data_IF_021231213275
#
_entry.id   IF_021231213275
#
_cell.length_a   1.000
_cell.length_b   1.000
_cell.length_c   1.000
_cell.angle_alpha   90.00
_cell.angle_beta   90.00
_cell.angle_gamma   90.00
#
_symmetry.space_group_name_H-M   'P 1'
#
loop_
_entity.id
_entity.type
_entity.pdbx_description
1 polymer ?
#
# COMPACT_ATOMS: atom_id res chain seq x y z
N UNK A 1 -8.22 11.05 17.54
CA UNK A 1 -6.98 12.20 17.71
C UNK A 1 -5.85 11.29 17.17
N UNK A 2 -4.99 11.84 16.52
CA UNK A 2 -3.53 11.33 15.55
C UNK A 2 -2.37 12.06 16.47
N UNK A 3 -1.62 10.93 16.87
CA UNK A 3 -0.14 11.29 16.74
C UNK A 3 0.61 11.43 15.53
N UNK A 4 1.31 11.98 15.07
CA UNK A 4 1.91 11.92 13.77
C UNK A 4 3.42 12.21 13.61
N UNK A 5 4.29 11.38 13.33
CA UNK A 5 5.96 11.73 12.86
C UNK A 5 5.89 11.61 11.93
N UNK A 6 6.22 12.88 11.20
CA UNK A 6 6.87 12.62 10.01
C UNK A 6 8.61 12.41 10.33
N UNK A 7 8.94 11.47 9.62
CA UNK A 7 10.61 11.37 9.40
C UNK A 7 10.36 11.99 7.99
N UNK A 8 11.28 13.21 7.80
CA UNK A 8 11.78 13.34 6.38
C UNK A 8 12.65 13.20 5.55
N UNK A 9 13.38 12.72 5.13
CA UNK A 9 14.72 12.59 4.40
C UNK A 9 15.33 14.05 3.88
N UNK A 10 16.13 14.53 3.96
CA UNK A 10 16.86 15.70 3.97
C UNK A 10 18.05 15.44 3.58
N UNK A 11 18.50 14.68 3.17
CA UNK A 11 19.71 14.05 2.13
C UNK A 11 19.84 14.91 0.90
N UNK A 12 21.27 15.19 0.56
CA UNK A 12 21.84 15.71 -1.11
C UNK A 12 21.08 15.49 -2.24
N UNK A 13 20.77 13.95 -2.00
CA UNK A 13 19.77 13.70 -3.01
C UNK A 13 18.23 14.80 -3.07
N UNK A 14 18.02 15.04 -2.00
CA UNK A 14 16.51 15.81 -2.09
C UNK A 14 16.81 17.42 -2.52
N UNK A 15 18.19 17.61 -2.90
CA UNK A 15 18.62 18.98 -3.43
C UNK A 15 17.37 19.10 -4.60
N UNK A 16 16.89 18.26 -5.47
CA UNK A 16 16.39 18.61 -6.37
C UNK A 16 15.15 19.49 -6.82
N UNK A 17 15.18 20.20 -7.27
CA UNK A 17 13.74 21.47 -6.95
C UNK A 17 12.49 20.55 -7.23
N UNK A 18 12.70 19.84 -8.23
CA UNK A 18 10.97 19.04 -8.24
C UNK A 18 10.83 18.00 -7.02
N UNK A 19 11.83 17.09 -6.32
CA UNK A 19 11.56 16.88 -5.18
C UNK A 19 11.61 17.93 -3.84
N UNK A 20 11.78 18.75 -3.96
CA UNK A 20 11.73 20.05 -2.61
C UNK A 20 10.07 20.62 -3.05
N UNK A 21 9.57 20.62 -3.84
CA UNK A 21 8.30 21.15 -4.53
C UNK A 21 7.50 19.47 -4.30
N UNK A 22 7.91 18.39 -4.63
CA UNK A 22 7.10 17.62 -3.92
C UNK A 22 6.80 17.72 -2.63
N UNK A 23 8.09 17.60 -1.47
CA UNK A 23 7.92 17.55 -0.36
C UNK A 23 6.99 18.83 0.12
N UNK A 24 7.07 20.00 -0.78
CA UNK A 24 6.42 21.32 -0.14
C UNK A 24 4.94 20.50 0.23
N UNK A 25 4.38 20.21 -1.05
CA UNK A 25 3.04 20.04 -1.78
C UNK A 25 2.26 18.42 -0.77
N UNK A 26 3.13 18.14 -0.50
CA UNK A 26 2.86 17.13 0.24
C UNK A 26 2.47 16.96 2.19
N UNK A 27 3.50 18.11 2.17
CA UNK A 27 3.46 18.48 3.87
C UNK A 27 2.03 19.46 3.95
N UNK A 28 1.57 20.55 2.77
CA UNK A 28 1.05 21.60 2.88
C UNK A 28 -0.20 20.10 3.14
N UNK A 29 -0.63 19.35 2.31
CA UNK A 29 -2.05 18.24 2.28
C UNK A 29 -1.53 17.83 3.43
N UNK A 30 -0.61 17.03 4.13
CA UNK A 30 -1.13 16.60 4.80
C UNK A 30 -1.39 17.53 6.28
N UNK A 31 -0.90 18.49 6.72
CA UNK A 31 -0.86 20.16 7.20
C UNK A 31 -2.49 19.66 7.18
N UNK A 32 -3.35 20.16 6.27
CA UNK A 32 -4.59 20.40 5.66
C UNK A 32 -5.47 19.35 6.37
N UNK A 33 -5.34 18.19 6.66
CA UNK A 33 -5.78 16.91 7.24
C UNK A 33 -6.01 16.96 8.85
N UNK A 34 -5.28 17.54 9.08
CA UNK A 34 -5.00 17.50 10.36
C UNK A 34 -6.02 18.13 11.57
N UNK A 35 -6.53 17.80 12.68
CA UNK A 35 -7.32 18.40 13.33
C UNK A 35 -6.70 19.04 14.56
N UNK A 36 -7.02 20.06 15.80
CA UNK A 36 -6.87 20.67 16.72
C UNK A 36 -6.38 20.05 17.30
N UNK A 37 -6.91 18.76 17.84
CA UNK A 37 -6.85 17.53 18.55
C UNK A 37 -5.49 16.77 18.10
N UNK A 38 -4.92 16.79 16.94
CA UNK A 38 -3.99 15.84 16.35
C UNK A 38 -2.79 16.48 16.75
N UNK A 39 -1.78 15.83 16.77
CA UNK A 39 -0.41 16.01 17.37
C UNK A 39 0.66 15.37 16.01
N UNK A 40 1.66 16.75 15.51
CA UNK A 40 2.47 16.65 14.83
C UNK A 40 3.97 17.13 15.59
N UNK A 41 4.72 16.03 14.81
CA UNK A 41 6.08 16.16 15.37
C UNK A 41 6.88 16.16 13.83
N UNK A 42 8.23 16.61 14.01
CA UNK A 42 8.77 16.56 12.66
C UNK A 42 10.40 16.00 12.86
N UNK A 43 10.88 14.95 12.02
CA UNK A 43 12.14 14.62 12.83
C UNK A 43 12.71 14.53 11.13
N UNK A 44 13.63 15.21 10.78
CA UNK A 44 14.27 15.81 9.17
C UNK A 44 15.67 14.88 9.53
N UNK A 45 16.31 14.24 8.72
CA UNK A 45 17.59 13.56 8.70
C UNK A 45 18.92 12.89 7.84
N UNK A 46 19.70 13.70 7.63
CA UNK A 46 20.81 13.16 6.87
C UNK A 46 21.43 12.25 7.47
N UNK A 47 23.02 12.98 7.45
CA UNK A 47 23.96 11.45 8.22
C UNK A 47 23.43 11.41 9.97
N UNK A 48 22.54 12.63 10.32
CA UNK A 48 22.33 12.98 11.64
C UNK A 48 20.81 13.05 11.85
N UNK A 49 20.00 12.25 12.76
CA UNK A 49 18.40 12.50 12.73
C UNK A 49 18.85 14.08 13.63
N UNK A 50 17.52 14.70 13.21
CA UNK A 50 16.95 15.98 14.28
C UNK A 50 15.87 16.31 14.76
N UNK A 51 15.12 16.29 15.50
CA UNK A 51 13.98 16.63 16.18
C UNK A 51 13.91 18.01 15.90
N UNK A 52 13.14 18.58 14.77
CA UNK A 52 12.35 19.62 13.99
C UNK A 52 11.29 20.75 15.28
N UNK A 53 10.21 20.01 15.40
CA UNK A 53 9.00 19.75 16.10
C UNK A 53 8.65 18.75 16.64
N UNK A 54 8.02 19.16 17.88
CA UNK A 54 7.88 18.35 19.00
C UNK A 54 7.03 18.28 19.64
N UNK A 55 5.46 17.49 19.05
CA UNK A 55 4.19 17.15 19.04
C UNK A 55 3.32 18.39 19.74
N UNK A 56 3.59 19.62 18.52
CA UNK A 56 2.84 20.60 18.04
C UNK A 56 1.02 20.41 17.92
N UNK A 57 0.29 21.23 17.82
CA UNK A 57 -1.46 20.48 17.80
C UNK A 57 -1.12 20.78 16.20
N UNK A 58 -2.48 20.22 15.64
CA UNK A 58 -2.35 19.84 14.18
C UNK A 58 -2.98 21.34 13.86
N UNK A 59 -3.67 22.26 14.50
CA UNK A 59 -4.01 23.42 13.93
C UNK A 59 -2.49 24.32 14.29
N UNK A 60 -1.39 23.92 14.32
CA UNK A 60 -0.30 24.54 13.71
C UNK A 60 0.14 24.31 12.87
N UNK A 61 0.14 22.57 11.82
CA UNK A 61 0.42 22.18 11.38
C UNK A 61 0.97 22.48 9.92
N UNK A 62 0.17 23.80 9.60
CA UNK A 62 0.62 24.51 8.17
C UNK A 62 1.62 25.19 8.50
N UNK A 63 2.08 26.34 9.48
CA UNK A 63 2.83 26.86 10.16
C UNK A 63 4.27 26.07 10.00
N UNK A 64 4.33 24.91 10.44
CA UNK A 64 4.96 23.74 10.78
C UNK A 64 5.85 23.56 8.90
N UNK A 65 4.50 23.24 8.09
CA UNK A 65 4.93 22.59 6.97
C UNK A 65 5.70 23.76 6.39
N UNK A 66 5.40 24.74 6.34
CA UNK A 66 6.13 26.22 5.28
C UNK A 66 7.58 26.40 6.12
N UNK A 67 7.57 26.07 7.26
CA UNK A 67 9.07 26.67 8.20
C UNK A 67 9.74 24.95 7.93
N UNK A 68 9.72 23.87 7.79
CA UNK A 68 9.96 22.46 7.32
C UNK A 68 10.64 22.34 5.67
N UNK A 69 9.95 23.44 5.07
CA UNK A 69 9.79 23.43 3.49
C UNK A 69 11.38 24.10 2.97
N UNK A 70 11.83 24.83 4.28
CA UNK A 70 12.97 25.56 4.09
C UNK A 70 14.08 24.93 4.41
N UNK A 71 14.05 23.78 4.71
CA UNK A 71 15.34 23.31 5.31
C UNK A 71 16.14 22.79 4.07
N UNK A 72 17.64 22.99 4.14
CA UNK A 72 18.32 22.97 3.47
C UNK A 72 18.73 21.41 3.14
N UNK A 73 18.86 20.88 2.51
CA UNK A 73 19.39 19.51 2.40
C UNK A 73 21.08 19.36 2.52
N UNK A 74 21.70 18.34 3.35
CA UNK A 74 22.85 17.87 3.82
C UNK A 74 23.18 16.77 3.22
N UNK A 75 24.73 16.44 3.06
CA UNK A 75 25.19 14.77 2.40
C UNK A 75 24.75 14.16 3.16
N UNK A 76 24.75 12.79 2.74
CA UNK A 76 24.37 11.18 3.92
C UNK A 76 22.99 11.06 3.86
N UNK A 77 23.05 10.16 4.11
CA UNK A 77 21.21 9.12 4.89
C UNK A 77 21.89 8.57 5.83
N UNK A 78 21.55 8.54 6.92
CA UNK A 78 21.28 7.52 8.05
C UNK A 78 19.88 7.26 8.72
N UNK A 79 19.25 6.27 7.96
CA UNK A 79 17.86 6.08 8.37
C UNK A 79 17.88 5.37 9.72
N UNK A 80 18.44 4.89 10.62
CA UNK A 80 18.09 4.16 11.62
C UNK A 80 18.04 5.05 12.54
N UNK A 81 18.88 5.90 12.71
CA UNK A 81 19.25 7.04 13.79
C UNK A 81 17.80 7.77 13.69
N UNK A 82 17.70 8.15 12.57
CA UNK A 82 16.20 8.44 12.29
C UNK A 82 14.93 7.94 12.55
N UNK A 83 14.75 6.73 12.51
CA UNK A 83 13.97 5.71 13.21
C UNK A 83 13.90 5.98 14.45
N UNK A 84 14.96 5.36 15.26
CA UNK A 84 15.68 5.45 16.56
C UNK A 84 14.61 6.55 17.51
N UNK A 85 14.77 7.75 16.89
CA UNK A 85 14.51 9.06 17.47
C UNK A 85 12.71 9.74 16.99
N UNK A 86 12.07 8.85 15.73
CA UNK A 86 10.77 8.77 15.56
C UNK A 86 10.09 8.39 16.69
N UNK A 87 10.52 7.12 16.32
CA UNK A 87 10.14 6.01 17.51
C UNK A 87 10.03 6.27 19.02
N UNK A 88 10.67 6.85 19.34
CA UNK A 88 10.99 7.91 20.64
C UNK A 88 10.19 9.26 20.90
N UNK A 89 9.75 9.77 19.48
CA UNK A 89 9.38 11.08 19.80
C UNK A 89 7.86 10.11 19.51
N UNK A 90 7.15 9.69 19.00
CA UNK A 90 6.06 8.97 18.80
C UNK A 90 5.59 8.08 20.40
N UNK A 91 6.16 7.80 20.92
CA UNK A 91 6.11 7.32 22.22
C UNK A 91 5.82 8.19 23.19
N UNK A 92 6.81 9.03 22.78
CA UNK A 92 6.56 10.86 23.59
C UNK A 92 5.28 11.37 23.80
N UNK A 93 4.49 11.35 23.32
CA UNK A 93 3.07 11.48 22.29
C UNK A 93 2.01 10.64 22.26
N UNK A 94 2.34 9.57 22.70
CA UNK A 94 1.63 8.05 22.19
C UNK A 94 -0.14 8.60 22.63
N UNK A 95 -0.44 8.72 22.10
CA UNK A 95 -2.15 8.24 22.16
C UNK A 95 -3.02 6.76 22.45
N UNK A 96 -3.40 6.38 23.64
CA UNK A 96 -3.74 5.32 23.63
C UNK A 96 -5.12 4.92 22.97
N UNK A 97 -6.24 6.08 23.17
CA UNK A 97 -7.35 5.94 22.67
C UNK A 97 -6.95 6.64 21.29
N UNK A 98 -5.81 6.61 20.63
CA UNK A 98 -5.87 7.64 19.34
C UNK A 98 -4.75 6.66 18.61
N UNK A 99 -4.66 7.03 17.05
CA UNK A 99 -3.65 6.94 15.97
C UNK A 99 -2.27 7.36 15.92
N UNK A 100 -1.59 6.37 16.28
CA UNK A 100 -0.10 6.55 16.55
C UNK A 100 0.85 6.38 15.16
N UNK A 101 1.40 7.01 14.48
CA UNK A 101 1.70 7.07 12.85
C UNK A 101 2.88 7.45 12.86
N UNK A 102 4.01 6.93 11.98
CA UNK A 102 5.21 7.30 11.66
C UNK A 102 5.25 7.15 10.03
N UNK A 103 5.44 8.43 9.27
CA UNK A 103 5.12 8.59 8.01
C UNK A 103 6.53 9.26 7.18
N UNK A 104 7.10 8.14 6.88
CA UNK A 104 8.87 7.96 6.00
C UNK A 104 8.74 8.92 4.34
N UNK A 105 9.36 9.98 4.28
CA UNK A 105 9.25 10.45 3.26
C UNK A 105 10.79 10.54 2.74
N UNK A 106 11.41 9.87 1.75
CA UNK A 106 12.63 10.12 0.63
C UNK A 106 12.80 9.17 -0.39
N UNK A 107 13.74 9.77 -0.91
CA UNK A 107 13.75 9.55 -2.62
C UNK A 107 14.17 8.25 -2.70
N UNK A 108 14.40 7.38 -1.99
CA UNK A 108 14.62 5.66 -2.05
C UNK A 108 15.41 5.04 -0.96
N UNK A 109 15.61 3.79 -1.25
CA UNK A 109 16.38 2.73 -0.31
C UNK A 109 17.80 3.08 -0.65
N UNK A 110 18.21 3.50 -1.19
CA UNK A 110 19.57 2.84 -2.60
C UNK A 110 20.89 3.37 -1.87
N UNK A 111 20.53 4.12 -0.53
CA UNK A 111 21.98 4.99 -0.12
C UNK A 111 21.84 5.25 1.68
N UNK A 112 20.51 4.38 2.23
CA UNK A 112 20.14 4.54 3.26
C UNK A 112 21.33 4.09 4.66
N UNK A 113 22.59 3.89 3.85
CA UNK A 113 23.58 3.91 4.88
C UNK A 113 24.65 2.03 5.17
N UNK A 114 25.09 2.18 5.97
CA UNK A 114 25.33 0.41 6.30
C UNK A 114 24.11 -0.08 7.42
N UNK A 115 23.17 -0.10 7.14
CA UNK A 115 21.99 -0.79 7.49
C UNK A 115 21.78 -1.70 7.16
N UNK A 116 21.22 -3.27 8.38
CA UNK A 116 20.67 -4.35 7.99
C UNK A 116 19.73 -3.90 7.53
N UNK A 117 18.89 -4.77 7.07
CA UNK A 117 17.50 -4.55 6.80
C UNK A 117 16.46 -5.23 8.05
N UNK A 118 17.15 -6.24 8.14
CA UNK A 118 16.49 -7.50 9.45
C UNK A 118 16.33 -6.54 10.79
N UNK A 119 17.25 -5.60 11.36
CA UNK A 119 17.49 -4.81 12.09
C UNK A 119 16.34 -3.75 12.09
N UNK A 120 15.66 -3.19 10.99
CA UNK A 120 15.01 -2.07 10.28
C UNK A 120 13.75 -3.05 10.46
N UNK A 121 13.16 -3.93 10.18
CA UNK A 121 12.25 -4.93 10.10
C UNK A 121 12.00 -5.36 11.25
N UNK A 122 12.74 -5.49 12.54
CA UNK A 122 12.55 -6.15 13.70
C UNK A 122 12.26 -5.21 14.69
N UNK A 123 12.70 -3.95 14.39
CA UNK A 123 12.42 -2.74 15.27
C UNK A 123 10.31 -1.86 14.29
N UNK A 124 10.51 -2.00 13.46
CA UNK A 124 9.20 -1.52 12.78
C UNK A 124 8.10 -2.58 13.26
N UNK A 125 8.19 -3.97 13.62
CA UNK A 125 7.13 -4.68 14.65
C UNK A 125 7.23 -4.90 15.42
N UNK A 126 8.38 -4.49 16.23
CA UNK A 126 8.32 -3.87 17.75
C UNK A 126 7.10 -3.15 18.36
N UNK A 127 7.70 -1.78 17.42
CA UNK A 127 6.77 -0.57 17.48
C UNK A 127 5.37 -0.73 17.58
N UNK A 128 4.81 -1.30 15.69
CA UNK A 128 3.76 -1.98 15.42
C UNK A 128 3.13 -2.71 16.72
N UNK A 129 3.62 -3.74 17.23
CA UNK A 129 2.98 -3.77 18.39
C UNK A 129 2.93 -2.95 19.75
N UNK A 130 3.29 -2.02 19.58
CA UNK A 130 2.86 -1.22 20.62
C UNK A 130 2.23 -0.30 19.63
N UNK A 131 0.83 -0.45 18.78
CA UNK A 131 0.34 0.60 18.49
C UNK A 131 0.79 1.28 17.56
N UNK A 132 2.07 1.48 17.11
CA UNK A 132 2.71 2.53 16.16
C UNK A 132 2.59 1.84 15.03
N UNK A 133 2.26 2.59 14.11
CA UNK A 133 2.03 2.13 12.37
C UNK A 133 3.37 3.12 11.65
N UNK A 134 3.94 2.78 10.25
CA UNK A 134 5.28 3.09 9.50
C UNK A 134 4.41 3.40 8.47
N UNK A 135 3.77 4.15 7.47
CA UNK A 135 4.34 4.41 6.11
C UNK A 135 5.22 5.12 5.55
N UNK A 136 5.07 4.43 4.65
CA UNK A 136 6.99 4.74 3.74
C UNK A 136 6.29 5.37 2.28
N UNK A 137 6.78 6.10 2.08
CA UNK A 137 6.63 7.11 0.45
C UNK A 137 7.95 7.50 -0.17
N UNK A 138 8.01 6.89 -1.54
CA UNK A 138 9.23 7.08 -2.39
C UNK A 138 9.10 8.95 -3.06
N UNK A 139 10.31 9.89 -2.84
CA UNK A 139 10.10 11.08 -3.65
C UNK A 139 10.87 11.20 -4.73
N UNK A 140 10.30 11.81 -5.95
CA UNK A 140 10.86 11.93 -7.44
C UNK A 140 11.23 10.53 -7.28
N UNK A 141 10.97 9.97 -7.79
CA UNK A 141 11.35 8.13 -7.94
C UNK A 141 12.01 7.99 -9.26
N UNK A 142 13.03 7.57 -9.72
CA UNK A 142 13.95 6.88 -10.90
C UNK A 142 14.29 5.79 -11.09
N UNK A 143 14.42 4.75 -10.20
CA UNK A 143 15.41 3.68 -10.62
C UNK A 143 14.62 2.08 -9.53
N UNK A 144 15.16 1.16 -9.68
CA UNK A 144 14.95 0.15 -8.99
C UNK A 144 15.70 0.13 -7.53
N UNK A 145 14.76 0.42 -6.50
CA UNK A 145 15.13 -0.81 -5.47
C UNK A 145 14.39 -0.25 -3.91
N UNK A 146 13.32 -0.67 -4.21
CA UNK A 146 12.28 -0.15 -3.09
C UNK A 146 11.84 -1.24 -1.99
N UNK A 147 12.09 -2.82 -2.47
CA UNK A 147 11.82 -3.57 -1.21
C UNK A 147 12.20 -3.60 -0.06
N UNK A 148 12.51 -2.29 0.47
CA UNK A 148 12.91 -2.26 2.16
C UNK A 148 11.55 -0.98 2.47
N UNK A 149 11.39 -0.41 1.66
CA UNK A 149 10.31 0.38 2.19
C UNK A 149 9.06 -0.15 2.18
N UNK A 150 9.08 -1.23 0.96
CA UNK A 150 7.75 -2.04 0.97
C UNK A 150 7.91 -2.69 2.63
N UNK A 151 8.89 -3.62 2.48
CA UNK A 151 9.11 -4.35 3.85
C UNK A 151 8.89 -4.15 4.70
N UNK A 152 9.37 -2.78 4.72
CA UNK A 152 9.27 -2.04 6.13
C UNK A 152 7.94 -1.74 6.34
N UNK A 153 7.27 -1.01 5.62
CA UNK A 153 5.67 -0.15 5.83
C UNK A 153 4.78 -1.34 5.90
N UNK A 154 5.15 -2.61 5.33
CA UNK A 154 4.12 -4.02 5.29
C UNK A 154 4.44 -4.62 6.47
N UNK A 155 5.68 -4.56 7.52
CA UNK A 155 5.66 -5.05 8.61
C UNK A 155 5.50 -4.08 9.59
N UNK A 156 5.22 -2.77 9.41
CA UNK A 156 4.25 -1.99 10.29
C UNK A 156 2.82 -1.42 10.13
N UNK A 157 2.28 -2.14 9.44
CA UNK A 157 0.76 -1.75 9.31
C UNK A 157 0.41 -0.64 8.29
N UNK A 158 1.57 -0.14 7.78
CA UNK A 158 1.75 1.06 7.23
C UNK A 158 1.76 0.53 5.09
N UNK A 159 1.57 2.14 4.58
CA UNK A 159 0.92 1.95 3.44
C UNK A 159 2.88 2.21 2.94
N UNK A 160 2.95 1.71 1.67
CA UNK A 160 4.01 1.92 0.54
C UNK A 160 3.26 2.86 -0.94
N UNK A 161 3.90 3.69 -1.25
CA UNK A 161 3.42 4.64 -2.57
C UNK A 161 4.55 5.67 -2.73
N UNK A 162 3.95 6.29 -3.69
CA UNK A 162 5.52 6.91 -4.55
C UNK A 162 4.45 8.41 -4.94
N UNK A 163 5.51 9.43 -4.99
CA UNK A 163 4.79 10.88 -5.45
C UNK A 163 6.01 11.24 -6.27
N UNK A 164 5.66 11.37 -7.58
CA UNK A 164 6.77 11.53 -8.57
C UNK A 164 7.03 12.91 -9.23
N UNK A 165 5.75 13.67 -9.06
CA UNK A 165 5.28 14.91 -9.30
C UNK A 165 4.19 15.70 -8.26
N UNK A 166 4.44 17.05 -8.41
CA UNK A 166 3.81 17.71 -7.30
C UNK A 166 2.42 17.47 -7.25
N UNK A 167 1.89 16.88 -9.00
CA UNK A 167 0.41 17.02 -8.67
C UNK A 167 0.03 15.47 -8.21
N UNK A 168 1.00 15.12 -8.41
CA UNK A 168 0.50 13.52 -7.46
C UNK A 168 0.76 13.70 -6.14
N UNK A 169 1.75 14.59 -5.36
CA UNK A 169 1.47 14.79 -3.83
C UNK A 169 0.14 15.32 -3.69
N UNK A 170 -0.88 16.13 -4.25
CA UNK A 170 -1.66 17.35 -3.61
C UNK A 170 -3.40 15.74 -3.82
N UNK A 171 -3.19 14.71 -5.43
CA UNK A 171 -4.36 14.00 -5.34
C UNK A 171 -4.01 12.39 -5.08
N UNK A 172 -3.16 11.98 -5.01
CA UNK A 172 -2.74 10.84 -4.81
C UNK A 172 -1.92 10.70 -3.12
N UNK A 173 -1.30 11.51 -2.65
CA UNK A 173 -0.56 11.40 -1.59
C UNK A 173 -1.92 11.87 -0.49
N UNK A 174 -2.32 12.63 -0.84
CA UNK A 174 -3.55 13.18 -0.12
C UNK A 174 -4.69 12.12 0.06
N UNK A 175 -5.38 11.29 -0.83
CA UNK A 175 -6.27 10.34 -1.01
C UNK A 175 -5.55 9.19 -0.09
N UNK A 176 -4.76 8.72 -0.12
CA UNK A 176 -3.48 7.72 0.33
C UNK A 176 -3.79 7.83 2.07
N UNK A 177 -3.40 9.22 2.24
CA UNK A 177 -3.26 9.37 3.74
C UNK A 177 -4.68 10.10 4.37
N UNK A 178 -5.47 10.48 3.93
CA UNK A 178 -6.71 10.66 4.35
C UNK A 178 -7.56 9.65 4.37
N UNK A 179 -7.70 8.57 3.78
CA UNK A 179 -8.14 6.98 4.13
C UNK A 179 -7.37 6.24 4.86
N UNK A 180 -6.10 6.91 5.30
CA UNK A 180 -5.28 6.23 6.16
C UNK A 180 -5.69 6.39 7.69
N UNK A 181 -6.13 8.03 7.81
CA UNK A 181 -6.01 8.38 8.89
C UNK A 181 -7.76 7.68 9.89
N UNK A 182 -8.08 7.18 9.42
CA UNK A 182 -10.00 6.50 9.45
C UNK A 182 -9.63 5.36 8.76
N UNK A 183 -9.01 4.43 9.81
CA UNK A 183 -9.18 2.70 9.36
C UNK A 183 -10.86 2.86 9.59
N UNK A 184 -10.99 2.14 8.98
CA UNK A 184 -12.82 1.46 9.06
C UNK A 184 -12.97 0.04 9.72
N UNK A 185 -11.84 -0.71 9.25
CA UNK A 185 -11.47 -2.09 10.44
C UNK A 185 -10.11 -2.44 9.85
N UNK A 186 -10.29 -2.88 11.06
CA UNK A 186 -8.33 -3.49 11.58
C UNK A 186 -8.67 -5.39 12.03
N UNK A 187 -7.11 -5.84 11.62
CA UNK A 187 -6.78 -6.63 11.11
C UNK A 187 -7.94 -7.82 10.31
N UNK A 188 -7.68 -7.50 9.37
CA UNK A 188 -8.96 -8.05 8.02
C UNK A 188 -8.19 -9.27 7.54
N UNK A 189 -9.39 -10.33 7.61
CA UNK A 189 -8.79 -11.48 7.26
C UNK A 189 -9.81 -11.90 6.30
N UNK A 190 -9.44 -12.84 5.26
CA UNK A 190 -10.50 -12.90 4.08
C UNK A 190 -10.05 -14.46 3.87
N UNK A 191 -10.88 -15.19 3.81
CA UNK A 191 -11.09 -17.09 3.89
C UNK A 191 -12.28 -17.48 2.64
N UNK A 192 -11.41 -18.23 1.27
CA UNK A 192 -12.34 -18.71 0.77
C UNK A 192 -12.09 -20.01 0.61
N UNK A 193 -13.49 -20.82 1.15
CA UNK A 193 -13.14 -22.35 1.69
C UNK A 193 -13.99 -22.64 -0.07
N UNK A 194 -13.39 -23.63 -0.99
CA UNK A 194 -13.74 -23.75 -2.13
C UNK A 194 -14.73 -25.45 -1.96
N UNK A 195 -15.73 -25.43 -2.49
CA UNK A 195 -16.41 -26.53 -1.98
C UNK A 195 -16.01 -27.70 -3.33
N UNK A 196 -15.33 -28.49 -2.95
CA UNK A 196 -14.91 -30.12 -3.39
C UNK A 196 -15.50 -30.94 -4.49
N UNK A 197 -16.97 -30.81 -3.95
CA UNK A 197 -18.08 -31.41 -4.76
C UNK A 197 -18.21 -30.44 -6.24
N UNK A 198 -17.78 -29.14 -6.43
CA UNK A 198 -18.00 -28.39 -7.55
C UNK A 198 -16.95 -27.82 -7.75
N UNK A 199 -15.72 -27.56 -7.58
CA UNK A 199 -14.38 -26.88 -7.69
C UNK A 199 -13.04 -27.86 -7.78
N UNK A 200 -12.55 -28.26 -8.93
CA UNK A 200 -11.32 -29.19 -9.02
C UNK A 200 -10.08 -28.79 -8.67
N UNK A 201 -9.85 -27.72 -9.11
CA UNK A 201 -8.85 -27.03 -8.80
C UNK A 201 -9.14 -25.82 -8.39
N UNK A 202 -7.78 -24.87 -7.54
CA UNK A 202 -8.33 -23.62 -7.97
C UNK A 202 -6.28 -22.69 -7.47
N UNK A 203 -6.30 -21.81 -8.06
CA UNK A 203 -5.36 -20.59 -8.17
C UNK A 203 -5.38 -19.50 -7.55
N UNK A 204 -4.91 -18.44 -6.60
CA UNK A 204 -5.13 -17.22 -6.29
C UNK A 204 -3.73 -16.71 -7.19
N UNK A 205 -4.06 -15.62 -8.00
CA UNK A 205 -3.60 -14.76 -8.64
C UNK A 205 -3.01 -13.89 -7.98
N UNK A 206 -1.55 -13.54 -7.68
CA UNK A 206 -1.32 -12.41 -7.05
C UNK A 206 -0.84 -12.53 -5.49
N UNK A 207 -0.94 -12.02 -4.70
CA UNK A 207 -1.34 -12.27 -3.02
C UNK A 207 -0.12 -13.15 -2.78
N UNK A 208 0.65 -14.11 -3.45
CA UNK A 208 0.58 -15.02 -2.90
C UNK A 208 2.16 -14.82 -1.39
N UNK A 209 2.91 -14.04 -1.76
CA UNK A 209 3.87 -13.47 0.05
C UNK A 209 2.77 -13.14 1.10
N UNK A 210 1.27 -12.83 1.10
CA UNK A 210 0.17 -12.94 2.41
C UNK A 210 -0.63 -13.74 1.89
N UNK A 211 -0.06 -15.05 1.80
CA UNK A 211 -1.37 -16.36 2.01
C UNK A 211 -0.83 -16.51 3.81
N UNK A 212 -2.27 -16.50 4.08
CA UNK A 212 -2.81 -17.14 5.77
C UNK A 212 -2.67 -18.50 5.13
N UNK A 213 -2.21 -19.22 5.73
CA UNK A 213 -2.42 -20.62 6.47
C UNK A 213 -4.30 -20.77 7.24
N UNK A 214 -4.70 -22.16 7.11
CA UNK A 214 -6.22 -22.12 7.02
C UNK A 214 -6.66 -21.76 9.08
N UNK A 215 -5.43 -22.22 9.60
CA UNK A 215 -5.64 -21.95 11.14
C UNK A 215 -5.12 -20.73 11.64
N UNK A 216 -4.49 -19.88 10.81
CA UNK A 216 -4.04 -18.57 10.98
C UNK A 216 -5.47 -17.65 10.54
N UNK A 217 -6.24 -17.44 9.77
CA UNK A 217 -7.53 -17.54 10.04
C UNK A 217 -8.71 -16.62 11.10
N UNK A 218 -8.30 -17.94 11.99
CA UNK A 218 -8.86 -17.60 13.35
C UNK A 218 -8.42 -17.12 14.32
N UNK A 219 -7.18 -17.38 14.12
CA UNK A 219 -5.86 -16.70 14.90
C UNK A 219 -6.21 -15.67 15.22
N UNK A 220 -6.44 -15.03 16.29
CA UNK A 220 -6.19 -13.66 16.64
C UNK A 220 -4.90 -13.16 16.75
N UNK A 221 -4.02 -13.74 17.26
CA UNK A 221 -2.45 -13.83 17.76
C UNK A 221 -1.60 -13.12 16.16
N UNK A 222 -2.23 -13.37 15.12
CA UNK A 222 -1.93 -13.59 13.91
C UNK A 222 -2.31 -12.41 13.24
N UNK A 223 -1.89 -11.21 13.08
CA UNK A 223 -2.15 -9.76 12.93
C UNK A 223 -2.39 -10.12 11.19
N UNK A 224 -3.41 -8.64 10.01
CA UNK A 224 -3.75 -8.77 9.31
C UNK A 224 -4.26 -7.34 8.30
N UNK A 225 -4.16 -7.70 7.51
CA UNK A 225 -4.56 -5.89 6.83
C UNK A 225 -5.52 -4.83 7.32
N UNK A 226 -4.88 -3.71 7.38
CA UNK A 226 -6.05 -2.37 8.07
C UNK A 226 -6.62 -2.37 6.62
N UNK A 227 -7.64 -1.95 6.61
CA UNK A 227 -8.49 -1.24 5.70
C UNK A 227 -9.36 0.13 5.78
N UNK A 228 -8.91 1.18 5.11
CA UNK A 228 -9.42 2.76 5.71
C UNK A 228 -10.55 2.43 5.12
N UNK A 229 -11.66 3.71 5.42
CA UNK A 229 -12.82 3.43 4.73
C UNK A 229 -13.00 4.00 3.31
N UNK A 230 -11.96 4.56 2.66
CA UNK A 230 -11.89 4.68 1.28
C UNK A 230 -11.27 3.57 0.59
N UNK A 231 -10.93 2.69 1.05
CA UNK A 231 -9.96 1.22 0.63
C UNK A 231 -10.50 0.07 0.28
N UNK A 232 -10.30 -0.82 -0.89
CA UNK A 232 -10.74 -1.54 -1.49
C UNK A 232 -9.28 -2.69 -1.41
N UNK A 233 -9.55 -4.28 -0.90
CA UNK A 233 -9.18 -5.33 -1.06
C UNK A 233 -9.32 -5.87 -2.17
N UNK A 234 -8.75 -6.37 -3.69
CA UNK A 234 -9.44 -7.23 -4.56
C UNK A 234 -8.39 -8.78 -4.59
N UNK A 235 -8.98 -9.68 -4.42
CA UNK A 235 -8.56 -11.21 -4.57
C UNK A 235 -8.99 -11.95 -6.17
N UNK A 236 -8.08 -12.10 -7.32
CA UNK A 236 -8.60 -12.58 -8.16
C UNK A 236 -8.04 -14.47 -7.83
N UNK A 237 -8.85 -15.50 -8.17
CA UNK A 237 -8.89 -16.67 -8.21
C UNK A 237 -9.10 -17.05 -9.54
N UNK A 238 -8.13 -18.21 -9.78
CA UNK A 238 -8.90 -19.30 -11.44
C UNK A 238 -9.05 -20.44 -10.91
N UNK A 239 -10.36 -20.70 -11.23
CA UNK A 239 -11.23 -22.36 -10.60
C UNK A 239 -11.62 -23.12 -11.84
N UNK A 240 -10.79 -24.07 -11.70
CA UNK A 240 -11.59 -25.14 -12.18
C UNK A 240 -13.27 -25.60 -11.97
N UNK A 241 -14.38 -25.93 -12.71
CA UNK A 241 -15.55 -25.65 -12.04
C UNK A 241 -15.63 -27.19 -12.54
N UNK A 242 -16.11 -28.12 -11.86
CA UNK A 242 -17.19 -29.51 -11.84
C UNK A 242 -18.73 -28.77 -12.09
N UNK A 243 -19.26 -28.56 -13.54
CA UNK A 243 -20.64 -28.36 -13.54
C UNK A 243 -21.68 -29.31 -13.08
N UNK A 244 -20.98 -31.12 -13.21
CA UNK A 244 -22.03 -31.69 -12.78
C UNK A 244 -21.91 -31.83 -10.96
N UNK A 245 -21.19 -31.04 -10.48
CA UNK A 245 -21.42 -30.72 -8.82
C UNK A 245 -22.23 -30.47 -8.11
N UNK A 246 -22.67 -30.16 -6.68
CA UNK A 246 -23.55 -29.90 -5.72
C UNK A 246 -23.30 -28.34 -5.22
N UNK A 247 -24.25 -27.64 -4.92
CA UNK A 247 -23.82 -27.02 -3.80
C UNK A 247 -23.12 -25.42 -4.62
N UNK A 248 -22.87 -24.32 -3.57
CA UNK A 248 -22.00 -23.35 -4.77
C UNK A 248 -20.54 -23.51 -4.84
N UNK A 249 -20.02 -22.52 -5.04
CA UNK A 249 -18.60 -23.05 -5.73
C UNK A 249 -17.92 -22.54 -4.53
N UNK A 250 -18.16 -21.56 -3.81
CA UNK A 250 -17.17 -21.07 -2.54
C UNK A 250 -18.15 -20.78 -1.43
N UNK A 251 -17.35 -21.00 0.16
CA UNK A 251 -17.83 -19.51 0.94
C UNK A 251 -16.48 -18.41 1.37
N UNK A 252 -17.11 -17.49 1.16
CA UNK A 252 -16.12 -16.51 1.70
C UNK A 252 -16.37 -15.89 2.70
N UNK A 253 -15.58 -15.49 3.85
CA UNK A 253 -15.66 -15.13 5.03
C UNK A 253 -14.61 -14.05 5.06
N UNK A 254 -15.12 -12.91 5.15
CA UNK A 254 -14.39 -11.85 5.81
C UNK A 254 -14.80 -11.35 7.38
N UNK A 255 -13.70 -11.24 8.25
CA UNK A 255 -13.23 -11.33 9.43
C UNK A 255 -12.59 -9.97 9.73
N UNK A 256 -13.02 -8.80 10.74
CA UNK A 256 -12.08 -7.96 11.25
C UNK A 256 -12.34 -7.54 12.55
N UNK A 257 -11.38 -6.76 13.26
CA UNK A 257 -11.43 -6.32 14.52
C UNK A 257 -12.34 -4.66 14.28
N UNK A 258 -13.33 -4.30 15.16
CA UNK A 258 -13.40 -2.91 15.16
C UNK A 258 -12.68 -2.17 15.56
N UNK A 259 -11.84 -0.53 15.03
CA UNK A 259 -11.27 -0.24 15.04
C UNK A 259 -11.30 0.56 16.84
N UNK A 260 -10.14 0.54 17.52
CA UNK A 260 -10.03 0.87 19.18
C UNK A 260 -10.94 0.06 20.38
N UNK A 261 -11.25 -1.02 19.76
CA UNK A 261 -12.35 -2.12 20.92
C UNK A 261 -11.47 -3.52 20.26
N UNK A 262 -11.97 -4.44 20.89
CA UNK A 262 -11.11 -6.03 21.13
C UNK A 262 -12.17 -6.48 20.56
N UNK A 263 -13.75 -6.06 19.89
CA UNK A 263 -14.26 -6.78 19.40
C UNK A 263 -14.16 -7.09 17.65
N UNK A 264 -14.59 -8.11 17.04
CA UNK A 264 -14.46 -8.79 16.06
C UNK A 264 -15.99 -9.17 15.25
N UNK A 265 -15.70 -8.28 14.41
CA UNK A 265 -17.12 -8.93 13.30
C UNK A 265 -16.82 -9.96 12.19
N UNK A 266 -17.45 -10.79 11.68
CA UNK A 266 -17.72 -11.88 10.60
C UNK A 266 -18.56 -11.69 9.43
N UNK A 267 -18.20 -11.53 8.26
CA UNK A 267 -19.63 -11.74 7.48
C UNK A 267 -18.91 -13.23 6.53
N UNK A 268 -20.71 -13.74 6.19
CA UNK A 268 -20.24 -14.98 5.54
C UNK A 268 -20.95 -14.54 4.18
N UNK A 269 -20.95 -15.02 2.80
CA UNK A 269 -21.44 -15.24 1.70
C UNK A 269 -20.81 -16.47 1.03
N UNK A 270 -22.10 -17.05 0.27
CA UNK A 270 -21.94 -18.34 -0.70
C UNK A 270 -21.94 -17.68 -1.58
N UNK A 271 -21.12 -18.39 -2.22
CA UNK A 271 -20.48 -17.48 -3.56
C UNK A 271 -21.65 -19.22 -4.65
N UNK A 272 -23.03 -18.31 -5.15
CA UNK A 272 -23.69 -18.89 -5.87
C UNK A 272 -22.87 -20.15 -7.23
N UNK A 273 -23.10 -20.98 -7.78
CA UNK A 273 -22.91 -21.38 -8.59
C UNK A 273 -24.08 -21.26 -9.80
N UNK A 274 -23.93 -20.50 -10.64
CA UNK A 274 -24.49 -19.74 -11.85
C UNK A 274 -24.67 -20.31 -12.75
N UNK A 275 -23.90 -21.56 -13.70
CA UNK A 275 -24.06 -22.29 -14.72
C UNK A 275 -22.12 -21.58 -15.43
N UNK A 276 -22.30 -21.17 -17.02
CA UNK A 276 -20.99 -21.65 -17.55
C UNK A 276 -20.83 -20.02 -17.20
N UNK A 277 -19.99 -19.20 -16.69
CA UNK A 277 -18.97 -18.24 -16.90
C UNK A 277 -19.15 -17.57 -18.74
N UNK A 278 -19.24 -16.35 -18.45
CA UNK A 278 -18.84 -15.58 -19.94
C UNK A 278 -17.80 -15.77 -20.31
N UNK A 279 -17.41 -15.97 -21.35
CA UNK A 279 -15.66 -15.16 -21.75
C UNK A 279 -15.17 -13.84 -21.35
N UNK A 280 -13.59 -13.97 -21.31
CA UNK A 280 -12.98 -13.21 -20.51
C UNK A 280 -13.36 -11.67 -21.37
N UNK A 281 -13.67 -11.86 -22.67
CA UNK A 281 -13.73 -10.78 -23.66
C UNK A 281 -15.05 -9.93 -23.49
N UNK A 282 -16.26 -10.72 -22.76
CA UNK A 282 -17.55 -10.67 -22.78
C UNK A 282 -18.10 -9.99 -21.58
N UNK A 283 -16.94 -9.94 -20.35
CA UNK A 283 -17.09 -9.55 -18.77
C UNK A 283 -17.22 -8.42 -19.13
N UNK A 284 -17.53 -7.83 -17.54
CA UNK A 284 -17.63 -6.26 -17.61
C UNK A 284 -15.82 -5.83 -17.36
N UNK A 285 -16.41 -4.34 -17.94
CA UNK A 285 -14.37 -3.74 -17.34
C UNK A 285 -14.08 -3.57 -17.02
N UNK A 286 -14.40 -4.12 -15.08
CA UNK A 286 -13.51 -4.07 -14.18
C UNK A 286 -12.78 -5.74 -14.43
N UNK A 287 -13.57 -6.78 -14.41
CA UNK A 287 -12.95 -7.79 -14.72
C UNK A 287 -11.93 -8.31 -15.60
N UNK A 288 -12.09 -6.93 -16.66
CA UNK A 288 -10.92 -7.25 -18.17
C UNK A 288 -9.84 -6.81 -17.58
N UNK A 289 -10.09 -5.81 -17.04
CA UNK A 289 -8.82 -5.09 -16.33
C UNK A 289 -8.17 -5.57 -15.12
N UNK A 290 -9.16 -6.24 -14.23
CA UNK A 290 -8.16 -7.05 -13.31
C UNK A 290 -7.28 -8.59 -14.19
N UNK A 291 -7.84 -9.37 -15.16
CA UNK A 291 -7.54 -10.32 -15.60
C UNK A 291 -6.21 -9.82 -16.25
N UNK A 292 -6.51 -9.02 -17.33
CA UNK A 292 -5.28 -8.50 -18.15
C UNK A 292 -4.01 -7.64 -17.39
N UNK A 293 -4.46 -7.52 -16.19
CA UNK A 293 -3.40 -6.75 -14.91
C UNK A 293 -2.43 -8.09 -14.77
N UNK A 294 -3.30 -9.25 -13.95
CA UNK A 294 -2.74 -10.65 -13.57
C UNK A 294 -2.00 -10.82 -14.43
N UNK A 295 -2.86 -11.40 -15.67
CA UNK A 295 -2.14 -12.20 -16.71
C UNK A 295 -1.26 -11.46 -17.35
N UNK A 296 -0.67 -9.99 -17.31
CA UNK A 296 0.33 -9.18 -18.13
C UNK A 296 1.68 -9.72 -17.10
N UNK A 297 1.51 -9.73 -16.06
CA UNK A 297 2.01 -9.97 -14.48
C UNK A 297 2.88 -11.08 -14.92
N UNK A 298 2.11 -12.20 -14.91
CA UNK A 298 2.21 -13.40 -15.37
C UNK A 298 3.49 -13.57 -16.54
N UNK A 299 2.98 -13.32 -17.28
CA UNK A 299 3.54 -13.16 -18.62
C UNK A 299 5.02 -12.68 -18.25
N UNK A 300 5.30 -11.74 -17.93
CA UNK A 300 6.03 -10.62 -17.50
C UNK A 300 7.58 -11.63 -16.85
N UNK A 301 6.57 -12.24 -15.77
CA UNK A 301 7.89 -13.25 -15.24
C UNK A 301 7.54 -14.38 -15.41
N UNK A 302 7.45 -14.88 -16.60
CA UNK A 302 7.44 -15.93 -17.50
C UNK A 302 6.52 -17.34 -16.53
N UNK A 303 5.55 -16.68 -16.07
CA UNK A 303 4.80 -17.96 -15.50
C UNK A 303 4.59 -19.30 -16.07
N UNK A 304 4.63 -20.39 -15.87
CA UNK A 304 4.10 -21.60 -16.40
C UNK A 304 2.73 -21.32 -16.32
N UNK A 305 1.89 -20.82 -16.17
CA UNK A 305 0.51 -20.61 -16.28
C UNK A 305 0.21 -19.56 -17.22
N UNK A 306 1.32 -18.49 -17.56
CA UNK A 306 1.03 -17.71 -18.92
C UNK A 306 1.73 -18.41 -20.13
N UNK A 307 1.64 -19.38 -20.27
CA UNK A 307 1.99 -19.62 -21.83
C UNK A 307 1.42 -19.54 -23.04
N UNK A 308 0.32 -18.98 -22.99
CA UNK A 308 -0.84 -18.87 -24.25
C UNK A 308 -1.12 -17.52 -23.85
N UNK A 309 -0.24 -16.72 -22.69
CA UNK A 309 -0.74 -15.41 -22.93
C UNK A 309 0.38 -14.70 -23.99
N UNK A 310 -0.38 -13.47 -24.63
CA UNK A 310 0.36 -12.57 -25.84
C UNK A 310 -0.14 -11.64 -25.37
N UNK A 311 0.76 -10.48 -25.92
CA UNK A 311 0.32 -9.05 -25.58
C UNK A 311 -0.65 -8.40 -26.50
N UNK A 312 -1.07 -9.41 -27.62
CA UNK A 312 -2.18 -9.05 -28.33
C UNK A 312 -3.56 -9.00 -28.23
N UNK A 313 -3.35 -11.18 -27.12
CA UNK A 313 -4.16 -11.15 -26.36
C UNK A 313 -4.98 -10.31 -25.01
N UNK A 314 -3.96 -10.05 -24.55
CA UNK A 314 -4.03 -8.55 -23.51
C UNK A 314 -4.61 -7.27 -23.94
N UNK A 315 -4.02 -6.59 -25.25
CA UNK A 315 -4.78 -5.81 -25.71
C UNK A 315 -6.35 -5.97 -26.06
N UNK A 316 -6.57 -6.93 -26.48
CA UNK A 316 -8.00 -7.38 -27.23
C UNK A 316 -8.75 -6.97 -25.77
N UNK A 317 -8.46 -7.41 -25.07
CA UNK A 317 -9.17 -8.08 -23.51
C UNK A 317 -8.98 -6.50 -23.27
N UNK A 318 -8.44 -5.12 -23.46
CA UNK A 318 -8.12 -4.13 -22.88
C UNK A 318 -9.38 -3.17 -23.28
N UNK A 319 -9.23 -3.79 -24.59
CA UNK A 319 -10.51 -2.73 -25.70
C UNK A 319 -11.31 -1.77 -25.28
N UNK A 320 -11.68 -0.36 -25.33
CA UNK A 320 -12.58 0.52 -24.41
C UNK A 320 -12.50 0.39 -22.95
N UNK A 321 -12.00 -0.44 -22.15
CA UNK A 321 -11.51 -0.38 -20.67
C UNK A 321 -10.83 1.09 -20.66
N UNK A 322 -9.99 1.11 -20.60
CA UNK A 322 -9.71 2.74 -20.58
C UNK A 322 -10.22 3.98 -20.89
N UNK A 323 -11.15 4.19 -21.59
CA UNK A 323 -12.26 4.96 -21.88
C UNK A 323 -13.36 5.02 -20.70
N UNK A 324 -14.22 3.86 -20.33
CA UNK A 324 -14.66 3.46 -19.01
C UNK A 324 -14.28 4.17 -18.00
N UNK A 325 -13.03 3.56 -17.78
CA UNK A 325 -12.22 4.68 -16.35
C UNK A 325 -11.09 6.07 -16.63
N UNK A 326 -12.16 7.05 -17.66
CA UNK A 326 -11.24 8.00 -18.36
C UNK A 326 -10.59 9.00 -17.64
N UNK A 327 -11.72 8.97 -15.85
CA UNK A 327 -10.84 9.73 -14.64
C UNK A 327 -9.55 8.78 -14.30
N UNK A 328 -9.12 7.55 -14.64
CA UNK A 328 -8.14 7.35 -13.83
C UNK A 328 -7.19 6.72 -15.19
N UNK A 329 -6.03 7.19 -14.97
CA UNK A 329 -4.94 7.09 -15.92
C UNK A 329 -3.95 5.69 -15.61
N UNK A 330 -4.40 4.99 -14.91
CA UNK A 330 -3.93 3.59 -14.74
C UNK A 330 -4.25 2.83 -15.79
N UNK A 331 -5.26 2.54 -15.92
CA UNK A 331 -5.93 1.52 -17.30
C UNK A 331 -5.53 2.21 -18.54
N UNK A 332 -5.29 3.31 -19.00
CA UNK A 332 -3.92 3.54 -20.09
C UNK A 332 -2.45 3.29 -19.92
N UNK A 333 -1.87 3.57 -18.79
CA UNK A 333 -0.39 3.48 -18.67
C UNK A 333 -0.72 1.39 -18.75
N UNK A 334 -1.53 1.17 -18.19
CA UNK A 334 -1.23 -0.69 -18.43
C UNK A 334 -1.25 -1.03 -19.91
N UNK A 335 -2.91 -0.54 -21.03
CA UNK A 335 -2.52 -0.45 -22.14
C UNK A 335 -1.07 -0.07 -22.74
N UNK A 336 -0.83 0.92 -22.45
CA UNK A 336 0.78 1.40 -22.93
C UNK A 336 1.76 0.50 -22.95
N UNK A 337 2.19 -0.32 -21.71
CA UNK A 337 2.62 -1.01 -21.35
C UNK A 337 2.99 -2.40 -21.75
N UNK A 338 1.72 -2.99 -22.20
CA UNK A 338 1.66 -3.46 -22.61
C UNK A 338 2.06 -3.59 -24.28
N UNK A 339 1.65 -2.55 -24.87
CA UNK A 339 2.53 -1.85 -26.62
C UNK A 339 3.87 -2.33 -25.87
N UNK A 340 4.33 -1.71 -25.12
CA UNK A 340 5.71 -2.17 -25.26
C UNK A 340 6.23 -2.98 -25.11
N UNK A 341 5.70 -3.97 -24.43
CA UNK A 341 6.01 -5.47 -24.04
C UNK A 341 5.80 -6.07 -25.53
N UNK A 342 4.69 -5.84 -26.44
CA UNK A 342 4.55 -6.44 -27.85
C UNK A 342 6.10 -5.83 -28.49
N UNK A 343 6.28 -4.93 -28.79
CA UNK A 343 7.10 -4.14 -29.47
C UNK A 343 8.54 -4.55 -28.78
N UNK A 344 9.42 -5.06 -27.94
CA UNK A 344 10.26 -5.72 -27.58
C UNK A 344 9.88 -7.26 -27.95
N UNK A 345 8.94 -7.90 -27.74
CA UNK A 345 8.62 -9.68 -27.85
C UNK A 345 8.92 -9.69 -29.22
N UNK A 346 8.40 -8.53 -30.13
CA UNK A 346 8.34 -9.03 -31.62
C UNK A 346 9.72 -8.66 -32.06
N UNK A 347 10.45 -8.68 -31.73
CA UNK A 347 12.32 -8.09 -32.32
C UNK A 347 13.22 -9.55 -31.99
#
# INVERSE_FOLDING_TARGET
PLNLVLLLDNSGSMERADRVQIIHEALRVLAAQLQPQDKLSVVAFARTARLWVDGVSGAQAGEVAEQVSGLTPQGGTNLEDAMNLAYQTALRHYLANGLNRVVLLTDGAANLGNVEPDALKQKVEAHRKQGIALDCFGVGWEGYNDDLLEVLSRNGDGRYGFINTPEEAVTGFAGQLAGSLRVAASDVKVQVEFNPSRVNVYRQIGYAKHQLAKEEFRDNTVDAAEIGAAESGNALYVVEVNPGGEGPLAIVRVRYKIPGTADYHEHEWAMPYTGKALSLDQAGPSMRLAATASAFSEWLVSSPFATDVTPDLLLGYLGGVPEVYGADTRPKKLEWMIRQARSIAGK
#
